data_IF_143637765936
#
_entry.id   IF_143637765936
#
_cell.length_a   1.000
_cell.length_b   1.000
_cell.length_c   1.000
_cell.angle_alpha   90.00
_cell.angle_beta   90.00
_cell.angle_gamma   90.00
#
_symmetry.space_group_name_H-M   'P 1'
#
loop_
_entity.id
_entity.type
_entity.pdbx_description
1 polymer ?
#
# COMPACT_ATOMS: atom_id res chain seq x y z
N UNK A 1 -47.71 48.90 39.20
CA UNK A 1 -47.22 48.21 37.27
C UNK A 1 -45.86 47.47 38.27
N UNK A 2 -46.09 46.05 37.50
CA UNK A 2 -44.97 44.73 37.83
C UNK A 2 -44.29 44.69 36.59
N UNK A 3 -43.82 45.19 35.75
CA UNK A 3 -42.67 44.28 34.54
C UNK A 3 -42.50 42.92 34.67
N UNK A 4 -42.51 41.74 33.97
CA UNK A 4 -42.56 40.91 33.95
C UNK A 4 -41.60 40.58 32.75
N UNK A 5 -40.26 40.11 33.19
CA UNK A 5 -38.76 40.28 32.46
C UNK A 5 -38.74 38.94 31.92
N UNK A 6 -39.40 38.33 30.51
CA UNK A 6 -39.26 37.15 30.15
C UNK A 6 -37.71 36.92 29.88
N UNK A 7 -37.00 35.68 30.51
CA UNK A 7 -35.68 35.59 29.94
C UNK A 7 -35.65 34.69 28.82
N UNK A 8 -35.12 34.77 27.65
CA UNK A 8 -35.09 34.04 26.57
C UNK A 8 -33.98 33.37 26.87
N UNK A 9 -34.19 31.93 27.07
CA UNK A 9 -33.04 30.71 27.34
C UNK A 9 -32.94 30.80 25.87
N UNK A 10 -31.76 31.24 24.99
CA UNK A 10 -31.33 30.12 23.55
C UNK A 10 -30.41 28.60 23.82
N UNK A 11 -31.10 27.44 24.11
CA UNK A 11 -30.32 26.37 23.96
C UNK A 11 -29.76 26.80 22.47
N UNK A 12 -28.29 26.33 22.81
CA UNK A 12 -26.98 26.50 21.58
C UNK A 12 -27.46 25.24 21.23
N UNK A 13 -27.94 23.94 20.40
CA UNK A 13 -27.83 22.83 19.77
C UNK A 13 -25.96 22.22 19.26
N UNK A 14 -25.33 22.20 20.11
CA UNK A 14 -23.93 22.07 19.35
C UNK A 14 -24.52 20.80 18.68
N UNK A 15 -24.68 20.73 17.01
CA UNK A 15 -24.11 19.88 16.29
C UNK A 15 -22.87 19.22 16.24
N UNK A 16 -22.59 18.11 16.91
CA UNK A 16 -21.61 17.25 15.96
C UNK A 16 -21.41 16.82 15.40
N UNK A 17 -20.87 17.62 14.17
CA UNK A 17 -20.44 17.18 13.08
C UNK A 17 -19.65 15.94 13.21
N UNK A 18 -19.90 14.42 13.49
CA UNK A 18 -19.02 13.69 12.81
C UNK A 18 -17.91 13.86 11.72
N UNK A 19 -17.11 14.09 11.13
CA UNK A 19 -16.53 13.77 10.43
C UNK A 19 -16.01 12.60 10.14
N UNK A 20 -17.06 12.22 9.26
CA UNK A 20 -16.70 10.87 8.87
C UNK A 20 -15.31 10.40 8.14
N UNK A 21 -14.73 9.78 8.97
CA UNK A 21 -12.90 9.38 7.90
C UNK A 21 -13.38 8.77 6.66
N UNK A 22 -13.16 9.45 5.53
CA UNK A 22 -13.87 8.89 4.44
C UNK A 22 -12.38 8.22 4.07
N UNK A 23 -12.24 6.91 3.84
CA UNK A 23 -11.42 5.90 3.08
C UNK A 23 -10.90 7.00 1.78
N UNK A 24 -9.40 7.35 1.73
CA UNK A 24 -8.73 7.70 0.71
C UNK A 24 -8.65 7.29 -0.63
N UNK A 25 -7.85 6.00 -0.13
CA UNK A 25 -8.25 4.75 -1.40
C UNK A 25 -8.74 4.20 -2.21
N UNK A 26 -9.30 4.71 -3.31
CA UNK A 26 -10.46 3.58 -3.75
C UNK A 26 -10.20 2.15 -3.70
N UNK A 27 -11.33 1.09 -3.47
CA UNK A 27 -10.77 -0.18 -3.35
C UNK A 27 -9.78 -1.20 -5.37
N UNK A 28 -9.01 -1.64 -4.97
CA UNK A 28 -8.72 -1.98 -6.03
C UNK A 28 -8.39 -3.12 -6.32
N UNK A 29 -8.00 -4.09 -7.48
CA UNK A 29 -8.06 -5.87 -7.45
C UNK A 29 -6.93 -6.40 -8.09
N UNK A 30 -5.92 -7.06 -7.83
CA UNK A 30 -5.37 -7.83 -8.12
C UNK A 30 -4.86 -8.93 -8.22
N UNK A 31 -4.65 -9.92 -9.57
CA UNK A 31 -4.75 -11.23 -9.89
C UNK A 31 -3.23 -11.23 -8.91
N UNK A 32 -3.80 -12.74 -7.72
CA UNK A 32 -2.94 -12.89 -6.83
C UNK A 32 -2.01 -14.24 -7.72
N UNK A 33 -1.04 -14.59 -7.56
CA UNK A 33 -0.12 -14.99 -8.24
C UNK A 33 -0.43 -16.66 -8.32
N UNK A 34 -0.46 -17.23 -7.25
CA UNK A 34 -1.16 -18.75 -6.50
C UNK A 34 -2.56 -18.27 -7.34
N UNK A 35 -3.51 -17.80 -8.03
CA UNK A 35 -4.69 -17.69 -8.49
C UNK A 35 -5.96 -17.09 -7.91
N UNK A 36 -6.59 -16.86 -8.19
CA UNK A 36 -8.04 -16.07 -7.33
C UNK A 36 -7.63 -14.66 -7.35
N UNK A 37 -8.12 -13.58 -6.73
CA UNK A 37 -7.65 -12.33 -6.28
C UNK A 37 -7.34 -12.01 -5.01
N UNK A 38 -6.29 -10.72 -4.99
CA UNK A 38 -6.61 -9.63 -3.63
C UNK A 38 -7.35 -8.34 -4.40
N UNK A 39 -8.24 -8.35 -3.13
CA UNK A 39 -9.05 -7.14 -3.05
C UNK A 39 -8.43 -6.00 -1.84
N UNK A 40 -7.95 -4.82 -2.33
CA UNK A 40 -7.82 -3.85 -1.18
C UNK A 40 -8.62 -3.22 0.05
N UNK A 41 -10.03 -3.47 -0.45
CA UNK A 41 -11.02 -3.18 0.42
C UNK A 41 -10.66 -3.79 1.61
N UNK A 42 -10.40 -5.48 1.68
CA UNK A 42 -9.98 -6.37 2.53
C UNK A 42 -9.21 -6.20 3.53
N UNK A 43 -8.31 -5.28 3.08
CA UNK A 43 -7.52 -4.42 4.17
C UNK A 43 -7.92 -3.30 4.91
N UNK A 44 -8.63 -2.88 4.82
CA UNK A 44 -9.14 -1.29 4.88
C UNK A 44 -8.46 -1.15 6.57
N UNK A 45 -8.64 -0.26 7.05
CA UNK A 45 -7.42 -0.15 8.32
C UNK A 45 -5.91 -0.63 8.83
N UNK A 46 -5.82 -1.08 7.89
CA UNK A 46 -4.18 -1.95 7.71
C UNK A 46 -3.50 -0.90 6.76
N UNK A 47 -2.08 -0.82 7.27
CA UNK A 47 -1.12 -0.41 6.31
C UNK A 47 -0.47 -1.19 5.49
N UNK A 48 -0.36 -0.94 4.26
CA UNK A 48 0.06 -1.48 3.14
C UNK A 48 0.86 -0.67 2.39
N UNK A 49 2.27 -1.78 2.28
CA UNK A 49 3.03 -1.28 1.77
C UNK A 49 3.31 -2.14 -0.04
N UNK A 50 2.93 -1.08 -0.61
CA UNK A 50 2.65 -1.65 -2.44
C UNK A 50 4.68 -1.52 -2.86
N UNK A 51 5.06 -2.45 -3.67
CA UNK A 51 6.29 -2.98 -4.04
C UNK A 51 6.23 -3.25 -5.18
N UNK A 52 6.62 -2.45 -6.78
CA UNK A 52 6.54 -3.32 -7.63
C UNK A 52 7.98 -4.05 -7.71
N UNK A 53 8.03 -5.30 -8.25
CA UNK A 53 9.46 -6.44 -7.93
C UNK A 53 9.96 -6.25 -9.15
N UNK A 54 10.99 -7.32 -9.03
CA UNK A 54 11.35 -7.92 -10.49
C UNK A 54 12.70 -9.24 -10.32
N UNK A 55 12.51 -10.13 -10.87
CA UNK A 55 13.35 -11.52 -10.82
C UNK A 55 14.74 -11.16 -10.80
N UNK A 56 15.05 -10.40 -11.87
CA UNK A 56 16.33 -9.93 -12.74
C UNK A 56 16.85 -8.92 -12.47
N UNK A 57 16.67 -8.25 -11.76
CA UNK A 57 17.33 -6.73 -11.24
C UNK A 57 18.37 -6.78 -10.29
N UNK A 58 19.39 -5.90 -10.37
CA UNK A 58 19.81 -5.13 -9.53
C UNK A 58 19.73 -5.20 -7.73
N UNK A 59 18.46 -4.61 -7.91
CA UNK A 59 18.24 -4.72 -6.61
C UNK A 59 16.83 -5.63 -5.73
N UNK A 60 16.75 -6.97 -6.80
CA UNK A 60 16.03 -8.09 -6.18
C UNK A 60 16.41 -8.58 -5.00
N UNK A 61 17.73 -8.58 -4.24
CA UNK A 61 18.15 -9.05 -2.65
C UNK A 61 17.36 -7.88 -1.69
N UNK A 62 16.52 -7.16 -2.30
CA UNK A 62 15.65 -6.06 -1.45
C UNK A 62 14.30 -7.45 -1.22
N UNK A 63 13.97 -8.40 -1.83
CA UNK A 63 13.01 -9.38 -1.69
C UNK A 63 13.48 -9.66 0.27
N UNK A 64 14.88 -10.13 0.59
CA UNK A 64 15.11 -10.06 1.88
C UNK A 64 14.19 -9.17 3.13
N UNK A 65 14.22 -8.04 2.52
CA UNK A 65 13.88 -7.07 3.51
C UNK A 65 12.14 -7.06 3.62
N UNK A 66 11.69 -6.95 2.34
CA UNK A 66 10.10 -7.13 2.33
C UNK A 66 9.76 -8.33 3.00
N UNK A 67 10.54 -9.39 3.23
CA UNK A 67 10.10 -10.84 3.68
C UNK A 67 10.69 -10.35 5.39
N UNK A 68 11.54 -10.08 6.06
CA UNK A 68 11.77 -9.31 7.06
C UNK A 68 10.56 -8.42 7.39
N UNK A 69 10.26 -7.34 6.80
CA UNK A 69 9.08 -6.72 7.08
C UNK A 69 7.82 -7.43 7.24
N UNK A 70 7.71 -8.10 6.95
CA UNK A 70 6.14 -9.43 6.64
C UNK A 70 6.24 -10.00 8.01
N UNK A 71 7.65 -10.71 7.99
CA UNK A 71 8.04 -11.49 9.44
C UNK A 71 7.24 -10.66 10.42
N UNK A 72 7.71 -9.60 10.76
CA UNK A 72 8.00 -8.53 11.80
C UNK A 72 6.24 -8.11 12.07
N UNK A 73 6.06 -7.56 11.11
CA UNK A 73 4.45 -6.54 11.39
C UNK A 73 3.50 -7.31 10.73
N UNK A 74 3.45 -8.11 10.21
CA UNK A 74 2.02 -8.66 9.51
C UNK A 74 1.03 -9.16 10.71
N UNK A 75 1.61 -9.45 12.03
CA UNK A 75 0.56 -9.69 12.70
C UNK A 75 0.13 -8.58 13.54
N UNK A 76 0.66 -7.60 13.13
CA UNK A 76 0.55 -6.15 13.39
C UNK A 76 -0.33 -5.22 13.00
N UNK A 77 -0.36 -6.16 11.59
CA UNK A 77 -1.98 -5.81 10.42
C UNK A 77 -1.27 -4.95 9.23
N UNK A 78 0.32 -5.09 9.10
CA UNK A 78 0.66 -4.71 7.80
C UNK A 78 0.71 -5.53 7.00
N UNK A 79 0.28 -4.78 5.44
CA UNK A 79 0.02 -5.70 4.28
C UNK A 79 1.66 -5.60 3.83
N UNK A 80 2.39 -6.40 3.12
CA UNK A 80 3.49 -6.40 1.98
C UNK A 80 3.07 -6.49 0.94
N UNK A 81 2.79 -6.22 -0.37
CA UNK A 81 1.75 -6.66 -0.88
C UNK A 81 3.08 -6.81 -2.41
N UNK A 82 3.95 -7.55 -2.56
CA UNK A 82 4.97 -7.49 -3.97
C UNK A 82 3.83 -7.38 -5.47
N UNK A 83 4.32 -7.05 -6.00
CA UNK A 83 3.58 -6.73 -7.72
C UNK A 83 5.19 -6.68 -8.51
N UNK A 84 5.12 -8.25 -8.80
CA UNK A 84 6.26 -8.46 -10.13
C UNK A 84 5.77 -7.46 -11.23
N UNK A 85 6.56 -7.02 -11.96
CA UNK A 85 6.42 -6.68 -13.56
C UNK A 85 7.58 -6.46 -14.13
N UNK A 86 7.06 -6.39 -15.41
CA UNK A 86 8.23 -6.70 -16.46
C UNK A 86 8.56 -5.08 -17.56
N UNK A 87 7.80 -4.56 -17.17
CA UNK A 87 7.73 -2.83 -17.58
C UNK A 87 9.38 -2.70 -17.10
N UNK A 88 10.08 -2.75 -16.58
CA UNK A 88 11.61 -2.64 -16.87
C UNK A 88 12.41 -3.56 -17.14
N UNK A 89 11.87 -4.99 -18.25
CA UNK A 89 12.53 -5.86 -18.93
C UNK A 89 12.98 -6.41 -17.82
N UNK A 90 13.10 -6.73 -16.99
CA UNK A 90 13.73 -7.74 -15.77
C UNK A 90 13.15 -8.60 -15.22
N UNK A 91 11.53 -9.27 -15.40
CA UNK A 91 11.06 -10.31 -14.93
C UNK A 91 10.76 -11.45 -15.82
N UNK A 92 10.48 -12.77 -15.24
CA UNK A 92 10.51 -13.67 -15.61
C UNK A 92 9.56 -13.71 -16.51
N UNK A 93 9.29 -14.51 -17.40
CA UNK A 93 8.00 -14.93 -18.74
C UNK A 93 6.97 -15.11 -17.60
N UNK A 94 6.50 -15.35 -16.78
CA UNK A 94 4.93 -16.15 -16.20
C UNK A 94 5.42 -16.35 -14.79
N UNK A 95 4.12 -16.21 -14.51
CA UNK A 95 3.60 -16.24 -12.89
C UNK A 95 4.63 -17.46 -11.92
N UNK A 96 4.28 -18.68 -12.32
CA UNK A 96 5.28 -19.97 -12.25
C UNK A 96 6.67 -19.40 -11.82
N UNK A 97 7.13 -19.05 -12.84
CA UNK A 97 8.50 -18.79 -12.71
C UNK A 97 8.80 -17.57 -11.75
N UNK A 98 8.09 -16.57 -11.63
CA UNK A 98 8.34 -15.57 -10.65
C UNK A 98 8.15 -16.53 -9.46
N UNK A 99 7.19 -17.34 -8.83
CA UNK A 99 6.98 -18.10 -7.82
C UNK A 99 7.83 -18.48 -7.04
N UNK A 100 8.17 -19.40 -8.18
CA UNK A 100 9.34 -20.09 -7.92
C UNK A 100 10.61 -19.72 -7.41
N UNK A 101 10.86 -18.79 -8.40
CA UNK A 101 12.31 -17.88 -8.07
C UNK A 101 12.16 -17.17 -6.80
N UNK A 102 11.10 -16.96 -6.42
CA UNK A 102 11.05 -15.71 -5.04
C UNK A 102 10.94 -16.91 -4.20
N UNK A 103 10.10 -18.08 -4.20
CA UNK A 103 10.06 -19.03 -3.01
C UNK A 103 11.50 -19.60 -2.61
N UNK A 104 12.36 -20.14 -3.66
CA UNK A 104 13.53 -20.93 -3.81
C UNK A 104 14.60 -20.14 -2.90
N UNK A 105 14.54 -18.71 -3.64
CA UNK A 105 16.01 -17.94 -3.67
C UNK A 105 15.79 -17.36 -2.18
N UNK A 106 14.45 -16.92 -1.75
CA UNK A 106 14.57 -15.93 -0.50
C UNK A 106 12.97 -16.11 0.56
N UNK A 107 12.23 -17.68 0.21
CA UNK A 107 11.48 -18.01 1.25
C UNK A 107 10.06 -17.03 1.27
N UNK A 108 9.79 -16.11 0.46
CA UNK A 108 8.70 -15.43 0.00
C UNK A 108 7.44 -16.29 0.37
N UNK A 109 6.99 -15.58 1.66
CA UNK A 109 5.76 -15.85 1.74
C UNK A 109 4.75 -14.73 1.90
N UNK A 110 5.34 -13.61 1.43
CA UNK A 110 4.44 -12.20 1.25
C UNK A 110 3.15 -12.44 0.38
N UNK A 111 2.61 -11.74 0.52
CA UNK A 111 1.47 -11.30 -0.75
C UNK A 111 1.96 -11.11 -2.07
N UNK A 112 1.78 -11.78 -3.04
CA UNK A 112 2.32 -11.71 -4.71
C UNK A 112 1.26 -11.48 -5.39
N UNK A 113 1.58 -10.23 -6.40
CA UNK A 113 0.25 -10.28 -7.53
C UNK A 113 1.12 -11.44 -8.72
N UNK A 114 -0.03 -11.84 -9.30
CA UNK A 114 0.72 -12.09 -10.71
C UNK A 114 1.26 -10.41 -11.45
N UNK A 115 2.17 -11.10 -12.84
CA UNK A 115 3.32 -10.12 -13.34
C UNK A 115 1.86 -9.34 -14.02
N UNK A 116 1.98 -7.85 -13.20
CA UNK A 116 1.15 -7.04 -13.57
C UNK A 116 1.84 -5.56 -14.08
N UNK A 117 1.22 -4.70 -15.12
CA UNK A 117 1.56 -3.23 -15.43
C UNK A 117 1.98 -1.99 -14.52
N UNK A 118 2.70 -2.00 -14.43
CA UNK A 118 2.79 -0.61 -13.20
C UNK A 118 3.49 0.66 -14.03
N UNK A 119 4.02 0.56 -15.18
CA UNK A 119 4.60 1.59 -15.92
C UNK A 119 3.75 2.22 -17.32
N UNK A 120 3.48 0.66 -17.84
CA UNK A 120 3.52 0.79 -19.71
C UNK A 120 2.27 -0.16 -19.84
N UNK A 121 1.95 -0.11 -21.22
CA UNK A 121 0.13 -1.28 -21.83
C UNK A 121 -1.00 -0.39 -20.81
N UNK A 122 -1.59 -1.65 -20.46
CA UNK A 122 -2.59 -1.88 -19.45
C UNK A 122 -2.43 -1.69 -17.83
N UNK A 123 -2.07 -0.10 -17.66
CA UNK A 123 -1.30 0.38 -16.48
C UNK A 123 -2.78 -0.19 -15.30
N UNK A 124 -2.49 -0.99 -14.43
CA UNK A 124 -3.11 -1.46 -13.36
C UNK A 124 -3.53 0.00 -12.83
N UNK A 125 -4.97 -0.26 -12.42
CA UNK A 125 -5.61 1.02 -12.13
C UNK A 125 -5.16 1.51 -10.76
N UNK A 126 -4.32 0.76 -9.76
CA UNK A 126 -3.74 1.43 -8.14
C UNK A 126 -2.76 2.16 -8.90
N UNK A 127 -1.87 1.83 -9.88
CA UNK A 127 -1.01 2.94 -10.69
C UNK A 127 -1.16 4.15 -11.27
N UNK A 128 -2.16 3.98 -11.93
CA UNK A 128 -3.59 5.11 -12.30
C UNK A 128 -3.57 5.97 -11.26
N UNK A 129 -4.11 5.50 -10.21
CA UNK A 129 -4.55 6.74 -9.41
C UNK A 129 -3.53 6.89 -9.07
N UNK A 130 -2.47 6.46 -8.72
CA UNK A 130 -0.73 7.24 -7.94
C UNK A 130 -1.01 8.09 -9.04
N UNK A 131 -0.50 7.86 -10.49
CA UNK A 131 -0.35 9.06 -11.61
C UNK A 131 -1.23 10.27 -11.12
N UNK A 132 -2.34 9.61 -11.46
CA UNK A 132 -3.36 11.00 -11.36
C UNK A 132 -3.30 11.87 -10.30
N UNK A 133 -3.68 11.02 -9.09
CA UNK A 133 -3.65 11.86 -7.41
C UNK A 133 -2.73 12.44 -6.80
N UNK A 134 -1.52 11.55 -6.84
CA UNK A 134 -0.16 11.63 -6.29
C UNK A 134 1.08 12.53 -7.40
N UNK A 135 0.79 12.66 -8.56
CA UNK A 135 1.48 12.52 -9.57
C UNK A 135 2.95 12.01 -9.46
N UNK A 136 2.92 10.72 -9.12
CA UNK A 136 3.89 9.68 -8.91
C UNK A 136 3.21 8.29 -9.65
N UNK A 137 4.78 7.33 -10.21
CA UNK A 137 4.55 6.15 -11.44
C UNK A 137 6.09 5.96 -10.88
N UNK A 138 6.03 4.68 -10.64
CA UNK A 138 7.51 3.49 -10.23
C UNK A 138 8.53 4.18 -11.63
N UNK A 139 9.56 4.56 -11.45
CA UNK A 139 10.88 5.09 -12.17
C UNK A 139 11.80 3.69 -12.69
N UNK A 140 11.42 2.96 -12.02
CA UNK A 140 12.18 1.39 -11.39
C UNK A 140 11.85 0.29 -10.80
N UNK A 141 12.27 -0.77 -10.86
CA UNK A 141 11.74 -2.00 -9.79
C UNK A 141 12.46 -1.35 -8.51
N UNK A 142 11.46 -2.09 -8.09
CA UNK A 142 11.21 -1.47 -6.26
C UNK A 142 11.14 -0.20 -5.82
N UNK A 143 10.52 0.03 -6.55
CA UNK A 143 9.71 1.31 -5.92
C UNK A 143 8.56 1.02 -5.28
N UNK A 144 8.20 1.70 -4.37
CA UNK A 144 7.44 1.74 -2.57
C UNK A 144 6.43 3.00 -2.95
N UNK A 145 5.54 1.87 -1.75
CA UNK A 145 4.26 2.79 -2.10
C UNK A 145 4.10 2.70 -0.23
N UNK A 146 3.51 3.42 0.48
CA UNK A 146 2.73 2.96 1.92
C UNK A 146 1.29 3.76 1.89
N UNK A 147 0.72 3.14 1.96
CA UNK A 147 -0.58 3.36 2.20
C UNK A 147 -0.92 3.59 3.67
N UNK A 148 -1.37 3.78 4.15
CA UNK A 148 -2.14 4.58 5.47
C UNK A 148 -3.66 3.79 5.95
N UNK A 149 -3.65 3.70 7.35
CA UNK A 149 -4.97 2.97 7.41
C UNK A 149 -6.19 3.09 7.40
N UNK A 150 -6.61 4.65 6.74
CA UNK A 150 -7.64 5.06 6.06
C UNK A 150 -7.06 5.45 4.70
N UNK A 151 -6.35 4.78 4.08
CA UNK A 151 -6.07 4.48 2.82
C UNK A 151 -5.23 6.14 2.09
N UNK A 152 -4.86 6.82 2.85
CA UNK A 152 -4.17 7.90 2.95
C UNK A 152 -2.49 7.16 2.69
N UNK A 153 -1.49 8.58 1.29
CA UNK A 153 -0.06 7.96 0.92
C UNK A 153 0.56 8.36 2.29
N UNK A 154 1.43 7.44 2.83
CA UNK A 154 2.09 7.71 3.62
C UNK A 154 3.58 8.34 3.37
N UNK A 155 4.09 7.86 2.02
CA UNK A 155 5.05 8.01 1.47
C UNK A 155 5.23 7.24 0.14
N UNK A 156 6.16 7.42 -0.62
CA UNK A 156 6.55 7.20 -1.59
C UNK A 156 8.48 7.19 -1.90
N UNK A 157 8.90 5.81 -2.50
CA UNK A 157 10.37 6.02 -2.21
C UNK A 157 10.56 4.87 -3.42
N UNK A 158 11.69 5.52 -4.11
CA UNK A 158 12.90 4.96 -5.27
C UNK A 158 13.41 3.78 -4.52
N UNK A 159 13.74 2.79 -5.55
CA UNK A 159 14.72 1.58 -5.21
C UNK A 159 15.83 1.91 -4.52
N UNK A 160 16.51 2.76 -4.31
CA UNK A 160 17.79 3.10 -3.84
C UNK A 160 17.16 2.88 -2.09
N UNK A 161 16.31 3.46 -1.86
CA UNK A 161 16.22 3.21 -0.23
C UNK A 161 15.38 1.48 0.05
N UNK A 162 16.35 0.99 0.94
CA UNK A 162 16.22 -0.08 0.96
C UNK A 162 14.87 -0.89 1.95
N UNK A 163 14.04 -1.27 2.06
CA UNK A 163 12.81 -2.20 3.04
C UNK A 163 12.95 -2.16 4.43
N UNK A 164 14.14 -2.51 4.70
CA UNK A 164 14.38 -2.28 6.32
C UNK A 164 15.16 -0.83 6.53
N UNK A 165 15.01 -0.20 6.07
CA UNK A 165 15.61 1.45 6.09
C UNK A 165 14.74 2.15 7.46
N UNK A 166 15.04 3.30 7.81
CA UNK A 166 13.94 4.33 9.22
C UNK A 166 13.26 4.64 8.15
N UNK A 167 13.51 5.38 7.18
CA UNK A 167 12.73 6.36 6.37
C UNK A 167 11.26 4.91 5.96
N UNK A 168 11.41 3.83 5.92
CA UNK A 168 10.51 3.07 5.92
C UNK A 168 10.00 2.14 6.83
N UNK A 169 10.10 1.79 8.08
CA UNK A 169 10.01 1.85 8.99
C UNK A 169 9.39 2.69 10.12
N UNK A 170 9.92 3.30 10.05
CA UNK A 170 8.81 4.78 10.92
C UNK A 170 7.91 5.46 10.51
N UNK A 171 7.60 5.57 9.25
CA UNK A 171 6.39 5.74 8.85
C UNK A 171 5.16 4.15 9.41
N UNK A 172 6.01 3.05 9.06
CA UNK A 172 5.30 1.87 9.11
C UNK A 172 4.77 1.69 10.69
N UNK A 173 5.59 1.97 11.77
CA UNK A 173 5.64 1.86 13.33
C UNK A 173 4.46 2.49 13.39
N UNK A 174 4.35 4.29 13.19
CA UNK A 174 3.64 4.91 13.15
C UNK A 174 2.21 4.87 12.66
N UNK A 175 2.02 4.25 11.80
CA UNK A 175 0.93 3.59 10.60
C UNK A 175 0.03 2.59 11.35
N UNK A 176 0.74 1.66 12.28
CA UNK A 176 0.13 0.55 12.68
C UNK A 176 -0.23 1.10 14.39
N UNK A 177 0.19 2.22 14.79
CA UNK A 177 0.02 2.88 16.34
C UNK A 177 -1.59 3.85 16.01
N UNK A 178 -1.93 3.74 15.08
CA UNK A 178 -3.09 4.60 14.52
C UNK A 178 -4.47 3.99 14.57
#
# INVERSE_FOLDING_TARGET
MKRLITTWFITFCAACVAWADTYEMPGFTFSNIDGGEFNTDDWRGRPILVVNTASMCAFTPQYEGLQQLHDKYADHGLVVLAVPSDDFNQEKDNAVEVKEFCTVNYDITLPMTDITHVKRGAVHPFYEWMNRTHNWTPRWNFSKVLIGPRGQVLGTWGSMVRPTSQKIISPIQASLAM
#
